data_IF_648665059305
#
_entry.id   IF_648665059305
#
_cell.length_a   1.000
_cell.length_b   1.000
_cell.length_c   1.000
_cell.angle_alpha   90.00
_cell.angle_beta   90.00
_cell.angle_gamma   90.00
#
_symmetry.space_group_name_H-M   'P 1'
#
loop_
_entity.id
_entity.type
_entity.pdbx_description
1 polymer ?
#
# COMPACT_ATOMS: atom_id res chain seq x y z
N UNK A 1 12.32 11.51 -30.66
CA UNK A 1 12.95 10.77 -28.93
C UNK A 1 12.49 10.61 -28.22
N UNK A 2 11.79 9.85 -27.81
CA UNK A 2 11.66 9.85 -26.47
C UNK A 2 11.36 11.00 -25.55
N UNK A 3 10.19 11.22 -24.57
CA UNK A 3 10.71 12.54 -23.71
C UNK A 3 11.43 12.14 -22.33
N UNK A 4 12.49 12.90 -21.88
CA UNK A 4 13.01 12.50 -20.43
C UNK A 4 12.16 12.93 -19.42
N UNK A 5 12.14 11.85 -18.51
CA UNK A 5 11.29 11.79 -17.19
C UNK A 5 12.11 11.18 -16.23
N UNK A 6 12.44 12.09 -14.92
CA UNK A 6 13.52 11.53 -13.76
C UNK A 6 11.79 11.38 -12.50
N UNK A 7 12.06 10.35 -11.98
CA UNK A 7 11.28 10.17 -10.49
C UNK A 7 12.67 9.70 -9.39
N UNK A 8 11.77 11.02 -8.68
CA UNK A 8 12.26 11.08 -7.19
C UNK A 8 11.47 9.62 -6.39
N UNK A 9 12.20 8.59 -6.22
CA UNK A 9 11.76 7.31 -5.14
C UNK A 9 12.73 7.13 -4.40
N UNK A 10 11.84 7.32 -2.28
CA UNK A 10 13.30 7.13 -1.71
C UNK A 10 13.91 5.72 -1.72
N UNK A 11 12.59 4.52 -1.87
CA UNK A 11 12.94 3.21 -2.00
C UNK A 11 13.11 2.82 -3.39
N UNK A 12 13.27 1.65 -3.81
CA UNK A 12 13.23 1.27 -5.44
C UNK A 12 13.91 -0.05 -5.39
N UNK A 13 13.19 -0.96 -6.04
CA UNK A 13 13.29 -2.14 -6.00
C UNK A 13 14.88 -2.86 -5.92
N UNK A 14 15.49 -4.14 -5.36
CA UNK A 14 14.96 -4.86 -4.99
C UNK A 14 14.32 -4.28 -3.59
N UNK A 15 14.00 -2.80 -3.05
CA UNK A 15 13.64 -3.43 -1.59
C UNK A 15 12.28 -3.55 -1.74
N UNK A 16 11.87 -4.18 -0.73
CA UNK A 16 10.40 -4.70 -0.78
C UNK A 16 8.99 -3.30 -0.07
N UNK A 17 10.01 -1.90 -0.02
CA UNK A 17 8.49 -1.64 0.46
C UNK A 17 7.86 -1.23 -1.00
N UNK A 18 6.25 -0.94 -0.39
CA UNK A 18 5.30 -1.36 -1.39
C UNK A 18 5.04 -0.28 -2.24
N UNK A 19 5.46 1.15 -1.73
CA UNK A 19 5.78 2.35 -2.76
C UNK A 19 6.37 2.23 -3.82
N UNK A 20 7.88 1.25 -2.81
CA UNK A 20 9.05 1.11 -4.33
C UNK A 20 8.69 -0.01 -5.31
N UNK A 21 8.26 -0.83 -4.58
CA UNK A 21 7.68 -1.76 -6.13
C UNK A 21 6.56 -1.49 -7.16
N UNK A 22 5.52 -0.15 -6.39
CA UNK A 22 4.57 0.66 -7.67
C UNK A 22 4.94 1.32 -8.45
N UNK A 23 6.34 2.00 -7.97
CA UNK A 23 6.89 3.37 -8.62
C UNK A 23 7.82 2.55 -9.63
N UNK A 24 8.50 1.06 -9.34
CA UNK A 24 9.26 0.51 -10.23
C UNK A 24 8.32 0.17 -11.66
N UNK A 25 7.47 -0.47 -11.19
CA UNK A 25 6.28 -0.99 -12.26
C UNK A 25 6.09 0.09 -13.10
N UNK A 26 5.83 1.55 -12.14
CA UNK A 26 5.29 2.59 -13.30
C UNK A 26 7.02 2.82 -14.08
N UNK A 27 7.80 2.66 -13.35
CA UNK A 27 8.85 3.54 -14.34
C UNK A 27 9.07 2.58 -15.63
N UNK A 28 8.90 1.21 -15.26
CA UNK A 28 8.96 0.34 -16.41
C UNK A 28 7.67 0.20 -17.09
N UNK A 29 6.82 0.88 -16.91
CA UNK A 29 5.35 0.77 -17.76
C UNK A 29 4.77 2.08 -18.55
N UNK A 30 6.20 2.89 -18.09
CA UNK A 30 6.41 4.23 -19.47
C UNK A 30 7.45 4.50 -20.11
N UNK A 31 8.14 3.36 -20.14
CA UNK A 31 9.14 3.26 -20.95
C UNK A 31 9.06 3.18 -22.17
N UNK A 32 7.47 2.68 -22.65
CA UNK A 32 7.41 3.38 -24.39
C UNK A 32 7.03 4.69 -24.67
N UNK A 33 6.95 5.67 -23.71
CA UNK A 33 7.06 6.83 -24.17
C UNK A 33 7.74 7.74 -23.44
N UNK A 34 8.74 7.40 -22.57
CA UNK A 34 9.60 8.48 -21.87
C UNK A 34 11.01 7.30 -21.74
N UNK A 35 11.99 8.22 -21.84
CA UNK A 35 13.37 7.53 -20.96
C UNK A 35 13.57 8.06 -19.50
N UNK A 36 13.21 6.91 -18.69
CA UNK A 36 13.05 7.29 -17.32
C UNK A 36 14.06 7.04 -16.52
N UNK A 37 14.80 8.02 -15.72
CA UNK A 37 15.73 7.82 -14.90
C UNK A 37 15.33 7.94 -13.36
N UNK A 38 15.32 7.05 -12.56
CA UNK A 38 15.15 6.86 -10.91
C UNK A 38 16.28 7.34 -10.02
N UNK A 39 16.22 8.27 -9.25
CA UNK A 39 17.32 8.31 -8.36
C UNK A 39 16.09 8.12 -6.79
N UNK A 40 17.55 7.03 -6.46
CA UNK A 40 16.97 6.42 -5.08
C UNK A 40 17.87 5.82 -4.01
N UNK A 41 17.78 5.80 -2.93
CA UNK A 41 18.60 5.03 -1.95
C UNK A 41 19.11 3.59 -2.55
N UNK A 42 20.46 2.67 -2.06
CA UNK A 42 21.27 2.11 -2.12
C UNK A 42 19.86 0.95 -1.19
N UNK A 43 19.65 -0.33 -2.03
CA UNK A 43 19.23 -1.48 -1.26
C UNK A 43 18.94 -1.49 0.62
N UNK A 44 18.24 -0.84 1.29
CA UNK A 44 18.41 -0.37 2.73
C UNK A 44 17.14 -0.49 3.50
N UNK A 45 16.27 -0.94 3.46
CA UNK A 45 14.72 -0.78 3.58
C UNK A 45 14.84 -1.49 5.46
N UNK A 46 15.92 -2.62 4.92
CA UNK A 46 15.79 -3.60 6.36
C UNK A 46 16.60 -2.94 7.11
N UNK A 47 17.39 -1.84 6.85
CA UNK A 47 18.12 -1.06 8.06
C UNK A 47 19.64 -1.34 7.52
N UNK A 48 19.81 -2.13 6.99
CA UNK A 48 21.32 -2.75 6.36
C UNK A 48 21.76 -2.41 5.35
N UNK A 49 23.08 -2.67 4.63
CA UNK A 49 23.52 -1.69 3.48
C UNK A 49 24.41 -2.91 2.86
N UNK A 50 24.23 -3.96 1.53
CA UNK A 50 24.82 -4.76 1.13
C UNK A 50 26.07 -4.17 0.75
N UNK A 51 27.66 -4.49 1.01
CA UNK A 51 29.25 -4.41 0.96
C UNK A 51 28.93 -3.72 -0.35
N UNK A 52 28.40 -4.42 -1.32
CA UNK A 52 28.49 -3.94 -2.89
C UNK A 52 28.21 -2.16 -3.10
N UNK A 53 27.58 -1.44 -1.99
CA UNK A 53 27.14 -0.54 -1.69
C UNK A 53 27.85 0.53 -0.83
N UNK A 54 28.94 0.12 -0.49
CA UNK A 54 29.69 0.83 0.74
C UNK A 54 30.32 1.79 -0.07
N UNK A 55 31.79 1.41 -0.91
CA UNK A 55 32.50 1.90 -1.38
C UNK A 55 32.00 3.52 -1.55
N UNK A 56 31.08 3.72 -2.60
CA UNK A 56 31.03 4.78 -3.62
C UNK A 56 29.46 5.86 -2.35
N UNK A 57 29.61 7.22 -3.14
CA UNK A 57 28.24 7.82 -2.43
C UNK A 57 26.93 7.34 -3.47
N UNK A 58 28.02 7.13 -4.96
CA UNK A 58 26.74 7.13 -6.00
C UNK A 58 26.89 5.64 -7.04
N UNK A 59 25.98 5.21 -7.07
CA UNK A 59 25.65 3.86 -8.01
C UNK A 59 25.33 4.01 -9.22
N UNK A 60 25.63 3.52 -10.44
CA UNK A 60 24.38 3.42 -11.76
C UNK A 60 24.57 2.34 -11.98
N UNK A 61 23.00 1.89 -12.52
CA UNK A 61 22.84 0.50 -12.63
C UNK A 61 21.38 1.12 -14.12
N UNK A 62 21.05 -0.26 -14.21
CA UNK A 62 20.33 -0.27 -15.46
C UNK A 62 19.25 -1.31 -14.83
N UNK A 63 17.65 -1.56 -14.80
CA UNK A 63 17.19 -2.46 -14.38
C UNK A 63 15.63 -2.32 -15.37
N UNK A 64 15.80 -3.70 -16.08
CA UNK A 64 14.34 -3.27 -17.29
C UNK A 64 14.28 -2.10 -18.18
N UNK A 65 15.63 -1.45 -18.47
CA UNK A 65 15.23 -0.21 -19.44
C UNK A 65 15.28 0.79 -18.75
N UNK A 66 15.36 0.58 -17.00
CA UNK A 66 15.14 1.88 -16.36
C UNK A 66 16.73 2.73 -15.64
N UNK A 67 16.76 3.52 -16.20
CA UNK A 67 18.59 3.97 -15.38
C UNK A 67 17.82 4.28 -14.26
N UNK A 68 19.07 4.01 -13.10
CA UNK A 68 18.98 4.25 -12.29
C UNK A 68 20.15 5.21 -11.21
N UNK A 69 20.42 5.86 -10.73
CA UNK A 69 21.47 6.26 -9.58
C UNK A 69 20.90 6.37 -8.36
N UNK A 70 21.50 5.24 -7.31
CA UNK A 70 21.48 5.41 -6.37
C UNK A 70 22.01 5.70 -5.23
N UNK A 71 21.59 6.31 -4.58
CA UNK A 71 22.61 7.59 -3.28
C UNK A 71 22.69 6.61 -2.01
N UNK A 72 23.91 6.21 -1.67
CA UNK A 72 24.31 6.00 -0.24
C UNK A 72 23.59 6.31 0.83
N UNK A 73 23.30 5.79 1.71
CA UNK A 73 22.63 6.60 3.10
C UNK A 73 23.37 6.21 4.04
N UNK A 74 23.59 6.41 5.13
CA UNK A 74 24.09 5.61 6.34
C UNK A 74 22.46 4.61 6.80
N UNK A 75 23.44 3.24 6.90
CA UNK A 75 22.65 2.07 7.92
C UNK A 75 21.84 2.69 9.37
N UNK A 76 20.46 2.29 9.45
CA UNK A 76 19.50 3.08 10.68
C UNK A 76 18.60 2.01 11.25
N UNK A 77 18.77 2.03 12.64
CA UNK A 77 18.09 0.69 13.45
C UNK A 77 16.77 1.83 13.61
N UNK A 78 15.54 0.63 13.01
CA UNK A 78 14.37 1.18 12.88
C UNK A 78 13.79 1.52 14.11
N UNK A 79 14.29 0.93 15.43
CA UNK A 79 13.61 1.96 16.95
C UNK A 79 14.20 2.79 17.30
N UNK A 80 15.55 3.53 16.68
CA UNK A 80 16.46 4.64 16.36
C UNK A 80 15.55 5.48 15.77
N UNK A 81 15.19 6.24 16.05
CA UNK A 81 14.43 7.91 15.06
C UNK A 81 15.42 8.74 14.97
N UNK A 82 17.03 9.39 15.80
CA UNK A 82 18.13 9.99 15.21
C UNK A 82 18.74 9.18 13.79
N UNK A 83 18.79 7.49 13.81
CA UNK A 83 19.63 7.31 12.90
C UNK A 83 18.48 7.39 11.47
N UNK A 84 17.26 7.38 12.19
CA UNK A 84 16.40 7.23 10.61
C UNK A 84 15.89 8.83 10.22
N UNK A 85 16.17 9.75 10.61
CA UNK A 85 16.27 11.42 10.24
C UNK A 85 17.54 11.52 9.86
N UNK A 86 19.20 11.28 10.10
CA UNK A 86 19.77 11.25 9.13
C UNK A 86 20.19 10.43 7.72
N UNK A 87 19.52 9.11 7.94
CA UNK A 87 19.31 8.50 6.53
C UNK A 87 18.75 8.90 5.91
N UNK A 88 17.61 9.86 6.26
CA UNK A 88 16.60 10.58 5.63
C UNK A 88 17.18 11.46 4.61
N UNK A 89 17.45 12.48 5.23
CA UNK A 89 18.65 13.92 5.40
C UNK A 89 19.51 13.63 4.61
N UNK A 90 20.34 12.28 4.47
CA UNK A 90 21.52 12.41 3.83
C UNK A 90 20.66 11.49 2.13
N UNK A 91 19.90 11.23 2.38
CA UNK A 91 18.76 10.94 1.03
C UNK A 91 18.48 12.19 0.44
N UNK A 92 17.97 12.82 1.06
CA UNK A 92 17.25 14.54 0.33
C UNK A 92 18.83 15.07 -0.19
N UNK A 93 20.32 15.44 0.67
CA UNK A 93 21.07 15.88 0.09
C UNK A 93 21.61 15.56 -1.25
N UNK A 94 21.92 14.00 -0.65
CA UNK A 94 22.56 13.02 -1.98
C UNK A 94 21.68 13.12 -3.12
N UNK A 95 20.28 12.97 -3.38
CA UNK A 95 19.30 12.89 -4.32
C UNK A 95 19.24 14.55 -5.20
N UNK A 96 19.68 15.51 -4.37
CA UNK A 96 19.92 17.39 -4.68
C UNK A 96 21.09 16.74 -5.54
N UNK A 97 22.40 16.51 -5.00
CA UNK A 97 23.27 16.25 -6.28
C UNK A 97 22.96 15.63 -6.78
N UNK A 98 22.71 14.28 -6.78
CA UNK A 98 22.04 13.22 -8.22
C UNK A 98 21.42 13.88 -9.42
N UNK A 99 20.11 14.55 -9.40
CA UNK A 99 19.94 15.58 -9.85
C UNK A 99 20.90 16.41 -11.12
N UNK A 100 22.19 16.87 -10.85
CA UNK A 100 22.89 17.35 -11.47
C UNK A 100 23.73 16.44 -12.58
N UNK A 101 23.75 15.17 -12.03
CA UNK A 101 24.19 14.15 -12.69
C UNK A 101 23.56 13.59 -13.79
N UNK A 102 21.98 14.34 -13.61
CA UNK A 102 21.31 13.73 -14.76
C UNK A 102 21.16 14.56 -16.14
N UNK A 103 20.82 14.21 -17.19
CA UNK A 103 21.20 15.51 -18.23
C UNK A 103 19.74 16.14 -18.12
N UNK A 104 19.54 16.63 -19.76
CA UNK A 104 17.82 17.44 -19.79
C UNK A 104 17.01 16.91 -19.19
N UNK A 105 15.91 17.29 -18.16
CA UNK A 105 14.60 16.52 -18.00
C UNK A 105 13.52 17.24 -18.67
N UNK A 106 12.33 16.79 -18.93
CA UNK A 106 11.21 17.57 -19.56
C UNK A 106 9.90 17.51 -18.28
N UNK A 107 10.09 16.24 -17.65
CA UNK A 107 9.23 16.16 -16.50
C UNK A 107 10.14 16.03 -15.47
N UNK A 108 9.78 15.99 -14.27
CA UNK A 108 10.27 14.95 -12.94
C UNK A 108 8.86 14.63 -12.29
N UNK A 109 8.86 13.71 -11.89
CA UNK A 109 7.91 12.88 -10.88
C UNK A 109 8.73 12.94 -9.19
N UNK A 110 7.97 12.92 -8.52
CA UNK A 110 8.71 12.86 -6.95
C UNK A 110 7.32 12.32 -6.03
N UNK A 111 7.44 11.10 -5.37
CA UNK A 111 6.59 10.95 -4.22
C UNK A 111 6.58 11.50 -2.92
N UNK A 112 5.71 11.21 -2.42
CA UNK A 112 5.18 11.62 -0.80
C UNK A 112 6.43 11.07 0.37
N UNK A 113 7.14 10.46 -0.16
CA UNK A 113 8.27 9.99 0.37
C UNK A 113 9.60 10.00 0.30
N UNK A 114 10.59 10.78 1.24
CA UNK A 114 10.10 10.90 2.52
C UNK A 114 9.46 11.98 2.75
N UNK A 115 8.61 12.02 3.88
CA UNK A 115 7.18 12.59 4.22
C UNK A 115 8.07 14.56 4.54
N UNK A 116 7.57 14.82 3.25
CA UNK A 116 7.42 16.32 3.30
C UNK A 116 8.76 16.47 2.10
N UNK A 117 9.73 16.14 2.48
CA UNK A 117 11.18 16.08 1.78
C UNK A 117 11.04 15.64 0.20
N UNK A 118 9.86 14.58 -0.35
CA UNK A 118 9.51 14.22 -1.15
C UNK A 118 9.54 15.01 -2.63
N UNK A 119 8.56 15.86 -1.52
CA UNK A 119 7.64 17.27 -2.24
C UNK A 119 8.81 18.74 -2.70
N UNK A 120 9.88 18.51 -1.34
CA UNK A 120 10.70 19.51 -1.67
C UNK A 120 11.33 18.91 -2.40
N UNK A 121 12.18 17.91 -3.12
CA UNK A 121 12.75 17.45 -3.85
C UNK A 121 12.33 17.52 -5.18
N UNK A 122 11.29 17.33 -5.65
CA UNK A 122 10.23 17.97 -6.85
C UNK A 122 10.13 18.98 -6.98
N UNK A 123 10.22 19.92 -6.39
CA UNK A 123 10.66 21.26 -6.25
C UNK A 123 12.04 21.83 -7.17
N UNK A 124 12.93 21.36 -5.98
CA UNK A 124 14.08 21.45 -6.61
C UNK A 124 14.60 21.28 -7.79
N UNK A 125 13.91 19.89 -8.31
CA UNK A 125 14.41 19.10 -10.03
C UNK A 125 13.62 20.30 -10.57
N UNK A 126 12.58 20.43 -10.35
CA UNK A 126 11.50 21.43 -11.39
C UNK A 126 12.14 22.65 -11.30
N UNK A 127 13.06 23.53 -10.78
CA UNK A 127 13.56 24.61 -10.81
C UNK A 127 14.86 24.20 -11.42
N UNK A 128 16.43 23.40 -11.33
CA UNK A 128 17.77 23.11 -11.73
C UNK A 128 17.26 22.71 -12.93
N UNK A 129 16.09 21.93 -13.64
CA UNK A 129 15.89 21.03 -14.78
C UNK A 129 15.32 22.19 -15.38
N UNK A 130 14.30 23.46 -15.51
CA UNK A 130 13.70 24.08 -15.81
C UNK A 130 12.27 23.16 -16.49
N UNK A 131 11.61 22.10 -15.72
CA UNK A 131 10.84 21.22 -16.60
C UNK A 131 9.24 21.29 -15.74
N UNK A 132 8.55 20.89 -16.05
CA UNK A 132 7.17 20.32 -15.38
C UNK A 132 7.38 19.28 -14.23
N UNK A 133 6.99 19.34 -13.15
CA UNK A 133 7.28 18.72 -11.74
C UNK A 133 5.19 18.15 -11.55
N UNK A 134 5.64 16.78 -11.39
CA UNK A 134 4.47 15.89 -10.71
C UNK A 134 4.55 15.98 -10.02
N UNK A 135 3.75 15.92 -9.00
CA UNK A 135 3.67 15.28 -7.15
C UNK A 135 2.24 14.29 -6.92
N UNK A 136 3.36 13.00 -6.67
CA UNK A 136 2.58 11.78 -6.31
C UNK A 136 2.20 11.62 -4.81
N UNK A 137 1.06 12.09 -4.42
CA UNK A 137 0.93 12.06 -3.10
C UNK A 137 0.39 10.60 -2.93
N UNK A 138 0.84 9.60 -2.21
CA UNK A 138 0.78 8.47 -1.74
C UNK A 138 -0.25 8.48 -0.57
N UNK A 139 0.54 8.85 0.50
CA UNK A 139 -0.42 9.42 2.10
C UNK A 139 0.15 11.52 2.73
N UNK A 140 -0.85 11.37 2.85
CA UNK A 140 -0.49 12.68 3.42
C UNK A 140 -0.10 12.93 4.63
N UNK A 141 1.01 13.86 4.80
CA UNK A 141 1.74 14.00 5.84
C UNK A 141 1.93 15.38 5.97
N UNK A 142 1.41 16.36 7.33
CA UNK A 142 1.43 15.58 8.88
C UNK A 142 0.53 14.84 9.24
N UNK A 143 -0.74 14.76 8.06
CA UNK A 143 -2.03 13.94 8.86
C UNK A 143 -2.05 13.18 8.99
N UNK A 144 -1.24 12.00 8.52
CA UNK A 144 -0.72 10.66 8.93
C UNK A 144 -0.26 10.68 10.56
N UNK A 145 0.65 11.50 10.34
CA UNK A 145 1.33 11.66 11.68
C UNK A 145 -0.03 12.13 12.96
N UNK A 146 -0.45 13.14 12.91
CA UNK A 146 -1.29 13.22 14.11
C UNK A 146 -2.39 12.37 13.98
N UNK A 147 -3.00 11.33 13.11
CA UNK A 147 -3.82 10.84 12.98
C UNK A 147 -3.63 9.35 14.08
N UNK A 148 -2.37 9.07 14.33
CA UNK A 148 -1.84 8.28 15.18
C UNK A 148 -1.36 8.56 16.69
N UNK A 149 -1.51 9.85 16.84
CA UNK A 149 -0.73 10.86 17.81
C UNK A 149 0.70 10.66 18.13
N UNK A 150 1.31 10.48 16.88
CA UNK A 150 2.98 9.84 16.74
C UNK A 150 3.69 11.04 17.47
N UNK A 151 2.70 12.78 17.13
CA UNK A 151 3.22 13.49 17.56
C UNK A 151 2.59 14.66 17.90
N UNK A 152 2.67 15.11 19.17
CA UNK A 152 1.66 16.35 19.88
C UNK A 152 2.68 17.83 19.24
N UNK A 153 3.20 18.03 18.79
CA UNK A 153 3.42 19.34 18.34
C UNK A 153 3.12 20.42 17.38
N UNK A 154 2.10 20.98 17.48
CA UNK A 154 1.15 21.46 16.64
C UNK A 154 2.19 22.39 15.98
N UNK A 155 3.68 23.19 16.32
CA UNK A 155 3.92 23.82 15.56
C UNK A 155 5.13 23.06 14.66
N UNK A 156 5.65 21.66 14.88
CA UNK A 156 6.28 20.79 13.81
C UNK A 156 5.45 20.57 12.73
N UNK A 157 3.90 20.20 13.12
CA UNK A 157 3.23 19.64 12.42
C UNK A 157 2.58 20.62 11.29
N UNK A 158 2.50 21.93 11.96
CA UNK A 158 1.93 23.52 11.41
C UNK A 158 3.11 23.34 9.81
N UNK A 159 4.26 23.33 10.22
CA UNK A 159 5.53 24.01 9.64
C UNK A 159 5.62 22.91 8.62
N UNK A 160 5.16 21.41 8.47
CA UNK A 160 5.12 20.74 7.90
C UNK A 160 4.35 20.78 7.10
N UNK A 161 2.92 21.16 7.57
CA UNK A 161 1.62 21.11 6.33
C UNK A 161 1.97 22.44 5.77
N UNK A 162 2.58 23.32 6.26
CA UNK A 162 2.83 24.81 5.15
C UNK A 162 4.19 24.26 4.02
N UNK A 163 4.93 23.77 4.05
CA UNK A 163 6.30 22.91 3.29
C UNK A 163 5.11 21.72 2.31
N UNK A 164 4.38 21.21 2.51
CA UNK A 164 3.80 20.50 1.70
C UNK A 164 2.74 21.17 0.50
N UNK A 165 2.28 22.28 1.06
CA UNK A 165 1.06 22.67 0.65
C UNK A 165 1.79 23.75 -0.66
N UNK A 166 3.22 24.05 -0.05
CA UNK A 166 4.06 24.80 -0.70
C UNK A 166 4.89 23.51 -1.86
N UNK A 167 4.75 22.72 -1.99
CA UNK A 167 5.34 21.76 -2.32
C UNK A 167 3.77 21.24 -3.78
N UNK A 168 3.13 21.47 -3.58
CA UNK A 168 1.50 21.47 -4.03
C UNK A 168 1.72 22.03 -4.94
N UNK A 169 1.46 23.58 -4.20
CA UNK A 169 1.38 24.53 -5.31
C UNK A 169 2.40 24.92 -6.30
N UNK A 170 3.44 24.29 -6.51
CA UNK A 170 4.51 24.44 -7.16
C UNK A 170 4.72 23.28 -8.49
N UNK A 171 3.35 22.26 -7.80
CA UNK A 171 3.62 20.78 -8.50
C UNK A 171 2.50 21.42 -10.06
N UNK A 172 3.08 21.17 -11.23
CA UNK A 172 2.04 21.38 -12.29
C UNK A 172 0.65 20.33 -12.45
N UNK A 173 1.28 19.02 -11.65
CA UNK A 173 0.38 18.39 -11.44
C UNK A 173 0.12 17.52 -10.13
N UNK A 174 -0.72 17.37 -9.18
CA UNK A 174 -0.71 16.61 -8.24
C UNK A 174 -1.70 15.40 -8.62
N UNK A 175 -0.79 14.13 -8.28
CA UNK A 175 -1.51 12.87 -8.60
C UNK A 175 -1.90 12.58 -6.91
N UNK A 176 -2.84 12.07 -6.84
CA UNK A 176 -3.52 11.11 -5.48
C UNK A 176 -4.31 9.87 -5.88
N UNK A 177 -4.18 8.69 -5.26
CA UNK A 177 -4.88 7.26 -5.29
C UNK A 177 -5.86 6.94 -5.06
N UNK A 178 -6.77 8.14 -3.94
CA UNK A 178 -8.19 7.57 -3.87
C UNK A 178 -9.14 9.63 -3.97
N UNK A 179 -10.12 9.47 -3.92
CA UNK A 179 -11.22 10.86 -4.18
C UNK A 179 -11.50 10.93 -2.27
N UNK A 180 -11.13 9.80 -1.92
CA UNK A 180 -10.52 11.02 -0.44
C UNK A 180 -9.78 11.80 0.01
N UNK A 181 -8.69 11.51 -0.64
CA UNK A 181 -7.47 12.22 -0.60
C UNK A 181 -7.39 13.10 -1.63
N UNK A 182 -7.68 13.00 -2.48
CA UNK A 182 -8.37 14.50 -3.35
C UNK A 182 -9.06 15.57 -2.49
N UNK A 183 -10.55 15.27 -1.56
CA UNK A 183 -11.20 15.95 -1.02
C UNK A 183 -10.29 16.34 0.24
N UNK A 184 -9.17 15.83 0.87
CA UNK A 184 -8.33 16.18 1.73
C UNK A 184 -7.21 17.28 1.23
N UNK A 185 -6.96 17.00 -0.18
CA UNK A 185 -6.07 18.12 -1.03
C UNK A 185 -6.83 19.59 -0.67
N UNK A 186 -8.50 19.36 -1.71
CA UNK A 186 -9.44 20.47 -1.73
C UNK A 186 -8.79 21.43 -0.35
N UNK A 187 -9.95 20.80 1.21
CA UNK A 187 -9.94 21.27 1.99
C UNK A 187 -8.72 22.27 2.35
N UNK A 188 -6.91 21.12 1.81
CA UNK A 188 -5.80 22.28 1.93
C UNK A 188 -5.97 23.60 1.59
N UNK A 189 -6.63 23.75 0.86
CA UNK A 189 -6.66 25.01 0.00
C UNK A 189 -8.36 26.02 -0.34
N UNK A 190 -8.64 25.33 0.61
CA UNK A 190 -10.09 25.74 0.80
C UNK A 190 -10.07 27.10 0.86
N UNK A 191 -9.57 27.97 1.74
CA UNK A 191 -9.01 29.50 2.15
C UNK A 191 -8.19 30.43 0.77
N UNK A 192 -7.57 29.34 0.07
CA UNK A 192 -7.09 30.02 -1.63
C UNK A 192 -7.31 29.13 -2.54
N UNK A 193 -8.31 28.64 -3.38
CA UNK A 193 -8.40 27.99 -4.02
C UNK A 193 -8.25 27.94 -5.25
N UNK A 194 -7.61 29.57 -5.40
CA UNK A 194 -6.47 30.16 -6.87
C UNK A 194 -5.19 29.53 -6.85
N UNK A 195 -4.79 28.88 -5.80
CA UNK A 195 -3.57 28.27 -5.47
C UNK A 195 -3.64 26.55 -5.71
N UNK A 196 -4.71 26.76 -5.56
CA UNK A 196 -4.63 24.64 -5.44
C UNK A 196 -4.11 24.02 -6.98
N UNK A 197 -3.47 23.16 -6.59
CA UNK A 197 -2.68 22.69 -8.19
C UNK A 197 -4.00 21.97 -8.99
N UNK A 198 -3.23 21.86 -10.30
CA UNK A 198 -4.47 20.20 -11.18
C UNK A 198 -4.54 19.70 -10.35
N UNK A 199 -5.55 18.74 -10.02
CA UNK A 199 -5.13 17.66 -9.38
C UNK A 199 -5.96 16.24 -10.36
N UNK A 200 -5.18 14.86 -10.25
CA UNK A 200 -5.62 13.73 -10.96
C UNK A 200 -5.83 12.60 -10.06
N UNK A 201 -6.60 11.79 -10.02
CA UNK A 201 -6.87 10.65 -9.35
C UNK A 201 -6.58 9.58 -10.19
N UNK A 202 -5.58 8.43 -9.74
CA UNK A 202 -4.82 7.69 -10.38
C UNK A 202 -4.49 6.35 -9.14
N UNK A 203 -5.77 5.65 -9.24
CA UNK A 203 -5.51 4.42 -8.09
C UNK A 203 -4.06 3.49 -8.26
N UNK A 204 -3.92 3.02 -7.21
CA UNK A 204 -2.94 2.17 -6.81
C UNK A 204 -3.67 0.83 -7.31
N UNK A 205 -2.80 0.17 -7.96
CA UNK A 205 -2.94 -1.41 -8.28
C UNK A 205 -1.84 -2.91 -7.84
N UNK A 206 -2.58 -3.54 -8.42
CA UNK A 206 -1.72 -4.58 -8.77
C UNK A 206 -1.28 -5.13 -9.72
N UNK A 207 -0.57 -5.87 -9.97
CA UNK A 207 -0.10 -6.50 -11.61
C UNK A 207 -1.62 -8.16 -11.15
N UNK A 208 -2.13 -7.37 -12.28
CA UNK A 208 -3.37 -8.36 -12.13
C UNK A 208 -3.09 -10.10 -13.18
N UNK A 209 -1.82 -9.69 -13.57
CA UNK A 209 -1.28 -11.24 -14.34
C UNK A 209 -0.11 -12.14 -13.35
N UNK A 210 0.55 -11.36 -12.37
CA UNK A 210 0.67 -12.25 -11.02
C UNK A 210 -0.01 -11.96 -10.05
N UNK A 211 -1.18 -11.90 -9.84
CA UNK A 211 -2.21 -12.26 -8.55
C UNK A 211 -3.63 -12.16 -9.46
N UNK A 212 -3.91 -13.73 -8.59
CA UNK A 212 -5.30 -13.97 -10.00
C UNK A 212 -5.80 -14.95 -9.11
N UNK A 213 -7.22 -15.15 -9.18
CA UNK A 213 -8.14 -17.05 -8.73
C UNK A 213 -7.65 -17.71 -9.01
N UNK A 214 -7.42 -18.41 -8.20
CA UNK A 214 -6.45 -20.08 -8.40
C UNK A 214 -7.93 -21.12 -8.10
N UNK A 215 -8.49 -21.87 -8.79
CA UNK A 215 -8.98 -22.61 -8.50
C UNK A 215 -8.94 -24.29 -9.15
N UNK A 216 -9.46 -25.22 -8.04
CA UNK A 216 -8.95 -25.96 -8.09
C UNK A 216 -9.35 -27.16 -9.74
N UNK A 217 -10.17 -26.74 -10.17
CA UNK A 217 -11.68 -27.49 -11.02
C UNK A 217 -10.66 -26.63 -12.47
N UNK A 218 -9.77 -25.69 -12.56
CA UNK A 218 -8.91 -25.12 -13.79
C UNK A 218 -7.86 -26.22 -14.12
N UNK A 219 -8.17 -26.69 -15.33
CA UNK A 219 -6.73 -28.15 -15.42
C UNK A 219 -5.61 -27.29 -15.80
N UNK A 220 -5.69 -26.05 -16.47
CA UNK A 220 -4.46 -25.23 -16.54
C UNK A 220 -3.63 -24.75 -14.86
N UNK A 221 -4.48 -25.03 -14.14
CA UNK A 221 -3.92 -24.10 -12.90
C UNK A 221 -3.95 -25.06 -11.52
N UNK A 222 -3.66 -26.66 -11.88
CA UNK A 222 -3.42 -27.90 -11.27
C UNK A 222 -2.50 -27.65 -10.09
N UNK A 223 -1.38 -26.88 -11.02
CA UNK A 223 0.26 -27.22 -10.20
C UNK A 223 0.20 -26.50 -9.75
N UNK A 224 -0.24 -24.94 -9.63
CA UNK A 224 -0.30 -23.61 -8.96
C UNK A 224 -1.57 -23.64 -7.78
N UNK A 225 -2.37 -24.71 -7.69
CA UNK A 225 -3.37 -24.93 -6.81
C UNK A 225 -2.46 -25.72 -5.97
N UNK A 226 -2.19 -26.83 -6.22
CA UNK A 226 -1.29 -27.40 -5.32
C UNK A 226 -0.67 -26.71 -3.82
N UNK A 227 0.19 -25.46 -4.75
CA UNK A 227 1.36 -24.86 -3.88
C UNK A 227 -0.14 -24.15 -2.71
N UNK A 228 -1.10 -23.82 -3.16
CA UNK A 228 -2.26 -23.10 -2.09
C UNK A 228 -3.09 -24.33 -0.99
N UNK A 229 -2.59 -25.81 -1.54
CA UNK A 229 -3.09 -26.24 -0.78
C UNK A 229 -1.93 -27.22 0.01
N UNK A 230 -0.61 -26.90 -0.26
CA UNK A 230 0.35 -26.98 0.43
C UNK A 230 0.74 -25.90 1.40
N UNK A 231 0.40 -24.46 1.87
CA UNK A 231 0.27 -23.79 1.96
C UNK A 231 -0.70 -23.66 2.97
N UNK A 232 -1.60 -24.32 2.75
CA UNK A 232 -2.74 -24.63 3.65
C UNK A 232 -2.58 -25.51 4.44
N UNK A 233 -2.30 -26.40 4.14
CA UNK A 233 -1.37 -27.85 5.00
C UNK A 233 0.20 -27.41 5.65
N UNK A 234 0.65 -26.73 5.51
CA UNK A 234 2.42 -26.02 6.31
C UNK A 234 1.51 -25.58 7.54
N UNK A 235 0.32 -24.56 7.63
CA UNK A 235 -0.06 -23.67 8.52
C UNK A 235 -1.72 -24.24 9.20
N UNK A 236 -1.84 -25.27 9.20
CA UNK A 236 -3.16 -26.81 9.34
C UNK A 236 -4.46 -25.66 9.02
N UNK A 237 -4.88 -24.93 7.54
CA UNK A 237 -5.47 -24.38 7.19
C UNK A 237 -6.72 -25.47 6.40
N UNK A 238 -6.23 -26.40 6.09
CA UNK A 238 -7.08 -27.52 5.59
C UNK A 238 -8.13 -27.61 6.04
N UNK A 239 -9.50 -27.96 5.21
CA UNK A 239 -10.88 -28.03 5.60
C UNK A 239 -11.67 -26.93 6.40
N UNK A 240 -10.62 -25.50 6.64
CA UNK A 240 -11.15 -24.49 7.25
C UNK A 240 -12.13 -23.37 6.88
N UNK A 241 -12.67 -22.62 7.30
CA UNK A 241 -12.83 -21.19 7.10
C UNK A 241 -12.07 -20.27 7.15
N UNK A 242 -11.35 -19.86 6.09
CA UNK A 242 -10.13 -18.71 6.20
C UNK A 242 -10.63 -17.58 6.45
N UNK A 243 -10.74 -16.69 7.29
CA UNK A 243 -10.35 -15.29 7.47
C UNK A 243 -9.11 -14.79 7.66
N UNK A 244 -8.85 -13.99 6.61
CA UNK A 244 -6.99 -13.53 6.10
C UNK A 244 -7.09 -12.27 6.11
N UNK A 245 -5.96 -11.87 7.33
CA UNK A 245 -5.47 -10.45 7.04
C UNK A 245 -3.94 -10.32 6.26
N UNK A 246 -3.81 -9.91 5.29
CA UNK A 246 -2.71 -10.08 4.69
C UNK A 246 -1.71 -8.46 4.44
N UNK A 247 -0.59 -8.38 4.83
CA UNK A 247 0.21 -7.31 5.12
C UNK A 247 0.89 -6.69 6.53
N UNK A 248 0.89 -5.27 6.61
CA UNK A 248 1.99 -4.41 7.35
C UNK A 248 1.09 -4.84 9.28
N UNK A 249 0.99 -5.44 10.42
CA UNK A 249 0.53 -5.73 11.31
C UNK A 249 0.69 -4.12 12.06
N UNK A 250 0.59 -3.29 11.85
CA UNK A 250 0.89 -1.38 12.22
C UNK A 250 -0.28 -0.99 12.89
N UNK A 251 0.10 0.35 13.63
CA UNK A 251 -1.07 0.84 14.17
C UNK A 251 -1.89 1.53 13.53
N UNK A 252 -1.90 1.84 11.94
CA UNK A 252 -3.38 2.38 11.43
C UNK A 252 -4.35 1.71 11.17
N UNK A 253 -4.56 0.10 11.15
CA UNK A 253 -5.37 -0.60 11.44
C UNK A 253 -6.51 -1.02 11.96
N UNK A 254 -6.23 -0.65 13.74
CA UNK A 254 -6.78 -0.91 15.05
C UNK A 254 -7.28 -2.48 15.04
N UNK A 255 -5.86 -3.21 14.67
CA UNK A 255 -5.90 -4.44 14.68
C UNK A 255 -6.09 -4.60 16.40
N UNK A 256 -5.33 -4.05 16.96
CA UNK A 256 -5.61 -4.54 18.39
C UNK A 256 -7.03 -4.55 19.43
N UNK A 257 -7.80 -3.74 18.96
CA UNK A 257 -9.69 -3.82 18.93
C UNK A 257 -10.05 -4.73 18.46
N UNK A 258 -9.77 -5.11 16.74
CA UNK A 258 -10.11 -5.93 16.24
C UNK A 258 -9.93 -7.71 16.68
N UNK A 259 -8.98 -7.51 17.05
CA UNK A 259 -8.40 -9.21 17.59
C UNK A 259 -9.42 -9.39 19.08
N UNK A 260 -10.15 -8.12 19.85
CA UNK A 260 -10.44 -8.51 20.80
C UNK A 260 -12.67 -8.95 20.55
N UNK A 261 -12.50 -8.60 18.95
CA UNK A 261 -13.95 -9.02 18.29
C UNK A 261 -13.40 -10.78 18.39
N UNK A 262 -12.49 -10.85 17.55
CA UNK A 262 -12.36 -12.32 17.13
C UNK A 262 -12.33 -13.54 18.34
N UNK A 263 -11.50 -12.66 19.21
CA UNK A 263 -11.89 -13.57 20.86
C UNK A 263 -13.31 -14.12 20.92
N UNK A 264 -14.27 -13.71 20.54
CA UNK A 264 -16.19 -13.88 20.83
C UNK A 264 -16.01 -15.22 19.55
N UNK A 265 -15.52 -15.58 18.87
CA UNK A 265 -15.58 -16.86 17.89
C UNK A 265 -14.33 -17.98 18.38
N UNK A 266 -14.00 -18.00 19.78
CA UNK A 266 -12.43 -19.04 19.75
C UNK A 266 -12.99 -19.99 20.24
N UNK A 267 -12.85 -21.41 20.33
CA UNK A 267 -13.13 -22.34 20.23
C UNK A 267 -14.14 -22.53 21.84
N UNK A 268 -15.15 -22.97 21.59
CA UNK A 268 -16.09 -23.47 23.01
C UNK A 268 -16.62 -22.13 23.57
N UNK A 269 -16.74 -21.36 22.26
CA UNK A 269 -17.95 -20.43 22.43
C UNK A 269 -19.67 -20.49 21.52
N UNK A 270 -20.41 -20.18 22.34
CA UNK A 270 -21.84 -20.07 21.73
C UNK A 270 -21.99 -20.10 20.36
N UNK A 271 -21.11 -18.85 19.74
CA UNK A 271 -21.08 -18.72 18.59
C UNK A 271 -20.46 -19.68 17.80
N UNK A 272 -19.51 -20.65 17.84
CA UNK A 272 -19.03 -22.14 17.34
C UNK A 272 -19.70 -23.19 17.23
N UNK A 273 -20.44 -23.38 15.67
CA UNK A 273 -21.17 -24.67 15.53
C UNK A 273 -21.97 -24.04 14.50
N UNK A 274 -22.28 -23.17 14.55
CA UNK A 274 -22.95 -22.57 13.28
C UNK A 274 -23.18 -23.11 11.74
N UNK A 275 -21.32 -23.59 11.73
CA UNK A 275 -20.89 -24.02 10.34
C UNK A 275 -20.11 -25.36 10.60
N UNK A 276 -20.22 -26.41 9.96
CA UNK A 276 -19.57 -27.64 9.55
C UNK A 276 -18.15 -27.39 9.81
N UNK A 277 -17.07 -26.45 9.00
CA UNK A 277 -16.10 -26.16 8.95
C UNK A 277 -15.45 -24.95 10.58
N UNK A 278 -14.45 -25.25 11.10
CA UNK A 278 -14.01 -24.62 11.79
C UNK A 278 -13.47 -23.06 11.15
N UNK A 279 -13.55 -22.41 11.66
CA UNK A 279 -13.37 -20.79 11.06
C UNK A 279 -12.16 -20.50 12.09
N UNK A 280 -10.75 -19.90 11.24
CA UNK A 280 -9.41 -19.07 11.26
C UNK A 280 -9.59 -18.53 11.45
N UNK A 281 -9.02 -17.38 11.79
CA UNK A 281 -8.55 -16.23 11.68
C UNK A 281 -7.22 -15.99 11.35
N UNK A 282 -6.52 -15.73 10.15
CA UNK A 282 -5.09 -15.50 9.58
C UNK A 282 -4.51 -14.01 9.74
N UNK A 283 -3.24 -13.87 10.50
CA UNK A 283 -2.53 -12.72 10.40
C UNK A 283 -1.55 -13.26 9.53
N UNK A 284 -1.06 -12.90 8.33
CA UNK A 284 0.05 -12.89 7.52
C UNK A 284 0.37 -11.44 7.54
N UNK A 285 1.85 -11.29 7.69
CA UNK A 285 3.22 -10.63 7.82
C UNK A 285 3.59 -9.73 9.19
N UNK A 286 4.26 -8.59 9.02
CA UNK A 286 4.81 -7.92 9.99
C UNK A 286 4.53 -6.83 10.73
N UNK A 287 4.97 -6.46 12.18
CA UNK A 287 4.67 -4.75 12.35
C UNK A 287 4.68 -4.56 13.69
N UNK A 288 4.84 -3.77 13.91
CA UNK A 288 4.99 -2.93 15.44
C UNK A 288 3.83 -3.10 16.47
N UNK A 289 2.81 -4.07 16.24
CA UNK A 289 1.70 -4.41 16.63
C UNK A 289 1.50 -5.90 16.77
N UNK A 290 2.76 -6.92 16.24
CA UNK A 290 2.41 -8.28 16.27
C UNK A 290 2.22 -9.04 17.36
N UNK A 291 3.67 -8.47 18.24
CA UNK A 291 3.65 -9.28 19.65
C UNK A 291 2.69 -8.82 20.71
N UNK A 292 1.86 -7.38 20.59
CA UNK A 292 1.03 -7.27 21.42
C UNK A 292 -0.49 -8.34 20.80
N UNK A 293 -0.53 -8.43 19.83
CA UNK A 293 -1.68 -9.66 18.90
C UNK A 293 -1.37 -10.91 19.36
N UNK A 294 -0.23 -11.26 19.56
CA UNK A 294 0.32 -12.35 19.99
C UNK A 294 0.15 -12.87 21.37
N UNK A 295 0.56 -12.01 22.35
CA UNK A 295 0.15 -11.90 23.67
C UNK A 295 -1.12 -11.74 23.59
N UNK A 296 -1.91 -11.08 23.31
CA UNK A 296 -3.75 -10.99 23.67
C UNK A 296 -3.98 -12.31 23.15
N UNK A 297 -3.56 -12.66 21.58
CA UNK A 297 -3.74 -14.39 21.78
C UNK A 297 -3.55 -16.07 22.67
N UNK A 298 -2.36 -15.58 22.83
CA UNK A 298 -2.29 -16.74 24.01
C UNK A 298 -2.35 -16.77 25.71
N UNK A 299 -2.82 -15.35 26.26
CA UNK A 299 -3.31 -14.89 27.13
C UNK A 299 -5.04 -15.30 27.18
N UNK A 300 -5.63 -15.48 25.86
CA UNK A 300 -6.82 -15.84 25.84
C UNK A 300 -7.19 -17.04 25.33
N UNK A 301 -6.22 -17.87 25.18
CA UNK A 301 -6.14 -19.32 24.42
C UNK A 301 -7.44 -19.36 23.09
N UNK A 302 -6.90 -18.01 22.28
CA UNK A 302 -7.11 -18.23 21.05
C UNK A 302 -6.16 -19.19 19.83
N UNK A 303 -7.26 -20.28 19.81
CA UNK A 303 -5.91 -21.44 19.04
C UNK A 303 -6.51 -21.21 17.60
N UNK A 304 -8.04 -20.89 17.24
CA UNK A 304 -8.66 -20.28 15.84
C UNK A 304 -7.66 -19.27 15.63
N UNK A 305 -6.94 -18.39 15.99
CA UNK A 305 -6.16 -16.79 15.16
C UNK A 305 -4.57 -17.91 15.54
N UNK A 306 -3.96 -17.60 14.21
CA UNK A 306 -2.61 -17.69 13.11
C UNK A 306 -2.03 -16.87 12.64
N UNK A 307 -1.19 -16.79 12.76
CA UNK A 307 0.46 -16.01 12.70
C UNK A 307 1.14 -16.46 11.78
N UNK A 308 1.14 -15.78 10.68
CA UNK A 308 2.19 -16.60 9.65
C UNK A 308 3.54 -15.22 9.24
N UNK A 309 4.88 -15.46 8.82
CA UNK A 309 6.05 -14.29 8.52
C UNK A 309 5.18 -13.71 7.58
N UNK A 310 6.11 -12.88 7.35
CA UNK A 310 5.88 -12.02 6.04
C UNK A 310 5.85 -13.44 4.92
N UNK A 311 5.27 -13.15 3.60
CA UNK A 311 4.98 -14.31 2.40
C UNK A 311 6.20 -13.34 1.35
N UNK A 312 7.23 -13.83 0.50
CA UNK A 312 7.57 -13.58 -0.82
C UNK A 312 6.86 -12.92 -1.76
N UNK A 313 7.25 -11.62 -2.30
CA UNK A 313 6.05 -11.45 -3.73
C UNK A 313 5.68 -12.85 -4.89
N UNK A 314 6.60 -13.29 -4.95
CA UNK A 314 6.35 -14.79 -5.61
C UNK A 314 5.93 -16.09 -5.12
N UNK A 315 5.45 -15.78 -3.95
CA UNK A 315 3.81 -16.18 -3.25
C UNK A 315 2.86 -16.02 -2.35
N UNK A 316 3.08 -14.60 -3.23
CA UNK A 316 1.74 -13.89 -2.16
C UNK A 316 0.55 -14.27 -3.07
N UNK A 317 0.59 -14.60 -4.65
CA UNK A 317 -0.69 -15.37 -4.79
C UNK A 317 -1.55 -16.58 -4.30
N UNK A 318 -0.30 -17.41 -3.77
CA UNK A 318 -0.97 -18.60 -3.21
C UNK A 318 -1.47 -18.68 -1.87
N UNK A 319 -0.54 -17.89 -0.93
CA UNK A 319 -1.48 -17.10 0.33
C UNK A 319 -2.19 -16.09 -0.07
N UNK A 320 -2.47 -15.37 -0.67
CA UNK A 320 -4.19 -15.01 -0.77
C UNK A 320 -5.06 -15.58 -1.06
N UNK A 321 -4.87 -16.85 -2.02
CA UNK A 321 -6.05 -17.64 -2.67
C UNK A 321 -6.01 -18.56 -1.37
N UNK A 322 -5.31 -18.83 -0.55
CA UNK A 322 -5.24 -19.86 0.66
C UNK A 322 -6.40 -19.41 1.63
N UNK A 323 -6.76 -18.02 1.75
CA UNK A 323 -7.71 -17.28 2.16
C UNK A 323 -9.21 -17.06 1.52
N UNK A 324 -10.47 -17.30 1.98
CA UNK A 324 -11.76 -17.48 1.81
C UNK A 324 -12.20 -15.97 1.93
N UNK A 325 -11.77 -14.70 2.79
CA UNK A 325 -12.48 -13.58 2.84
C UNK A 325 -11.62 -13.00 3.51
N UNK A 326 -11.27 -11.76 2.93
CA UNK A 326 -9.64 -11.24 3.54
C UNK A 326 -10.66 -9.89 3.99
N UNK A 327 -9.75 -9.51 5.34
CA UNK A 327 -10.06 -7.95 6.01
C UNK A 327 -8.88 -6.79 5.10
N UNK A 328 -10.13 -5.93 5.01
CA UNK A 328 -9.55 -4.68 4.38
C UNK A 328 -9.14 -3.45 5.59
N UNK A 329 -8.85 -3.11 6.55
CA UNK A 329 -9.00 -2.11 7.40
C UNK A 329 -8.33 -1.17 7.33
N UNK A 330 -8.66 0.23 7.81
CA UNK A 330 -8.18 1.32 8.54
C UNK A 330 -8.85 1.68 9.95
N UNK A 331 -8.01 2.26 10.88
CA UNK A 331 -8.37 2.94 11.79
C UNK A 331 -8.90 4.13 11.59
N UNK A 332 -10.06 4.50 12.66
CA UNK A 332 -10.33 5.93 12.66
C UNK A 332 -9.69 6.60 12.26
N UNK A 333 -10.30 8.01 11.74
CA UNK A 333 -9.41 8.79 10.89
C UNK A 333 -8.04 9.03 10.30
N UNK A 334 -8.36 8.00 9.42
CA UNK A 334 -7.20 7.55 8.33
C UNK A 334 -7.45 8.48 7.22
N UNK A 335 -9.22 8.04 6.72
CA UNK A 335 -9.81 8.57 5.16
C UNK A 335 -9.00 10.14 5.11
N UNK A 336 -8.60 9.73 3.94
CA UNK A 336 -8.29 10.79 3.29
C UNK A 336 -6.74 11.10 3.48
N UNK A 337 -5.98 10.65 4.22
CA UNK A 337 -4.58 10.12 4.35
C UNK A 337 -4.11 9.38 4.15
N UNK A 338 -4.44 8.19 3.85
CA UNK A 338 -3.87 7.40 3.17
C UNK A 338 -4.72 6.06 2.65
N UNK A 339 -4.71 5.26 1.64
CA UNK A 339 -5.58 4.73 0.72
C UNK A 339 -5.03 3.17 0.84
N UNK A 340 -5.75 2.08 1.71
CA UNK A 340 -4.99 0.42 1.97
C UNK A 340 -5.00 -0.17 0.80
N UNK A 341 -3.76 -0.49 0.16
CA UNK A 341 -3.33 -0.46 -1.06
C UNK A 341 -3.79 -2.59 -1.26
N UNK A 342 -4.09 -3.02 -0.04
CA UNK A 342 -4.68 -4.84 0.12
C UNK A 342 -5.65 -4.56 -0.61
N UNK A 343 -6.47 -3.81 -0.54
CA UNK A 343 -7.79 -4.17 -1.69
C UNK A 343 -7.35 -4.14 -2.95
N UNK A 344 -6.66 -3.89 -3.80
CA UNK A 344 -6.33 -4.19 -4.76
C UNK A 344 -5.42 -5.65 -5.17
N UNK A 345 -5.00 -5.83 -4.08
CA UNK A 345 -4.33 -7.80 -4.02
C UNK A 345 -5.72 -8.44 -4.16
N UNK A 346 -6.66 -8.31 -3.01
CA UNK A 346 -7.91 -8.81 -2.95
C UNK A 346 -8.65 -9.02 -3.86
N UNK A 347 -9.20 -7.98 -4.89
CA UNK A 347 -9.66 -7.85 -5.61
C UNK A 347 -9.18 -8.41 -6.90
N UNK A 348 -7.92 -8.56 -7.45
CA UNK A 348 -7.12 -8.99 -8.11
C UNK A 348 -7.18 -10.94 -7.73
N UNK A 349 -6.89 -11.41 -6.58
CA UNK A 349 -7.33 -12.46 -6.43
C UNK A 349 -8.63 -13.17 -6.44
N UNK A 350 -9.59 -12.31 -6.53
CA UNK A 350 -11.13 -12.44 -6.74
C UNK A 350 -11.54 -12.66 -5.36
N UNK A 351 -11.04 -12.12 -4.62
CA UNK A 351 -11.77 -12.41 -2.78
C UNK A 351 -12.85 -11.43 -2.44
N UNK A 352 -13.30 -12.09 -1.35
CA UNK A 352 -14.50 -10.71 -1.00
C UNK A 352 -13.74 -10.13 0.52
N UNK A 353 -14.16 -9.31 0.75
CA UNK A 353 -13.53 -8.19 1.50
C UNK A 353 -14.70 -7.69 2.49
N UNK A 354 -13.66 -8.33 3.75
CA UNK A 354 -14.52 -7.33 5.28
C UNK A 354 -13.56 -6.32 5.44
N UNK A 355 -14.18 -5.65 4.94
CA UNK A 355 -13.83 -3.91 5.14
C UNK A 355 -14.40 -2.99 6.43
N UNK A 356 -13.08 -2.66 7.14
CA UNK A 356 -13.82 -1.63 8.33
C UNK A 356 -13.05 -0.32 7.58
N UNK A 357 -13.78 0.56 7.02
CA UNK A 357 -13.74 1.79 6.27
C UNK A 357 -14.40 3.44 6.61
N UNK A 358 -13.64 4.19 7.24
CA UNK A 358 -14.99 5.38 7.25
C UNK A 358 -15.55 5.83 5.82
N UNK A 359 -16.87 6.19 6.22
CA UNK A 359 -17.79 6.39 5.03
C UNK A 359 -16.91 7.49 4.00
N UNK A 360 -17.01 7.07 2.86
CA UNK A 360 -16.54 8.12 1.75
C UNK A 360 -15.29 7.76 1.58
N UNK A 361 -14.57 7.01 2.23
CA UNK A 361 -12.99 6.57 2.09
C UNK A 361 -12.99 5.42 0.50
N UNK A 362 -12.12 6.13 -0.23
CA UNK A 362 -12.39 5.39 -1.65
C UNK A 362 -12.06 3.55 -1.77
N UNK A 363 -11.63 2.88 -1.01
CA UNK A 363 -11.69 1.63 -0.84
C UNK A 363 -13.03 0.80 -0.51
N UNK A 364 -13.84 1.90 0.07
CA UNK A 364 -15.38 1.73 0.92
C UNK A 364 -16.44 1.82 -0.26
N UNK A 365 -15.71 2.87 -1.42
CA UNK A 365 -16.38 3.55 -2.48
C UNK A 365 -16.32 2.36 -3.75
N UNK A 366 -15.20 1.75 -3.67
CA UNK A 366 -14.56 0.41 -4.42
C UNK A 366 -15.88 -0.93 -3.78
N UNK A 367 -15.66 -1.09 -2.90
CA UNK A 367 -16.43 -2.40 -2.28
C UNK A 367 -17.78 -1.74 -2.59
N UNK A 368 -18.53 -1.00 -2.32
CA UNK A 368 -19.90 -0.81 -2.29
C UNK A 368 -20.42 -0.63 -4.09
N UNK A 369 -19.54 -0.18 -4.73
CA UNK A 369 -19.49 0.01 -6.07
C UNK A 369 -19.60 -1.63 -6.31
N UNK A 370 -18.68 -2.35 -6.59
CA UNK A 370 -18.72 -3.60 -6.67
C UNK A 370 -19.38 -4.81 -5.56
N UNK A 371 -20.62 -4.19 -4.78
CA UNK A 371 -21.16 -5.07 -3.66
C UNK A 371 -20.21 -6.20 -3.43
N UNK A 372 -18.49 -6.03 -3.20
CA UNK A 372 -17.72 -7.08 -3.45
C UNK A 372 -17.35 -7.79 -1.45
N UNK A 373 -18.51 -7.35 -0.66
CA UNK A 373 -18.02 -7.54 0.43
C UNK A 373 -18.87 -7.05 1.55
N UNK A 374 -18.64 -7.06 2.77
CA UNK A 374 -19.31 -6.50 4.33
C UNK A 374 -18.70 -5.42 4.53
N UNK A 375 -19.17 -4.23 4.87
CA UNK A 375 -18.47 -2.92 5.49
C UNK A 375 -19.33 -2.72 6.99
N UNK A 376 -18.50 -2.32 8.01
CA UNK A 376 -18.43 -1.43 8.84
C UNK A 376 -17.62 -0.16 9.08
N UNK A 377 -18.32 0.66 10.32
CA UNK A 377 -17.06 1.51 10.31
C UNK A 377 -15.83 1.20 11.49
N UNK A 378 -14.96 2.22 11.23
CA UNK A 378 -14.02 1.61 12.50
C UNK A 378 -14.49 2.17 13.82
N UNK A 379 -14.72 1.14 14.71
CA UNK A 379 -14.76 1.58 16.01
C UNK A 379 -15.92 0.48 16.53
N UNK A 380 -17.18 0.55 14.96
CA UNK A 380 -18.10 -0.51 15.41
C UNK A 380 -17.96 -1.84 15.55
N UNK A 381 -17.59 -2.09 16.63
CA UNK A 381 -17.08 -3.66 16.92
C UNK A 381 -18.30 -4.38 16.75
N UNK A 382 -19.37 -3.85 17.24
CA UNK A 382 -20.41 -4.81 16.74
C UNK A 382 -20.92 -5.21 15.72
N UNK A 383 -21.13 -4.48 14.63
CA UNK A 383 -21.57 -4.35 13.37
C UNK A 383 -20.18 -5.41 12.43
N UNK A 384 -18.75 -5.40 13.14
CA UNK A 384 -17.76 -5.92 12.69
C UNK A 384 -18.37 -7.31 12.87
N UNK A 385 -18.66 -7.40 13.88
CA UNK A 385 -18.78 -9.04 15.09
C UNK A 385 -20.29 -9.57 14.09
N UNK A 386 -21.41 -9.15 13.53
CA UNK A 386 -22.41 -9.06 12.74
C UNK A 386 -22.00 -9.45 11.34
N UNK A 387 -21.15 -9.09 10.80
CA UNK A 387 -20.57 -9.29 9.63
C UNK A 387 -19.39 -10.37 9.83
N UNK A 388 -18.98 -11.06 10.91
CA UNK A 388 -18.41 -12.31 10.84
C UNK A 388 -19.06 -13.55 10.68
N UNK A 389 -20.05 -12.76 11.64
CA UNK A 389 -21.09 -14.00 12.13
C UNK A 389 -22.00 -14.23 10.35
N UNK A 390 -22.48 -13.41 10.19
CA UNK A 390 -22.79 -13.62 8.75
C UNK A 390 -21.98 -14.30 7.55
N UNK A 391 -20.41 -14.02 7.58
CA UNK A 391 -19.32 -14.43 6.83
C UNK A 391 -19.59 -16.32 6.89
N UNK A 392 -19.64 -16.26 8.47
CA UNK A 392 -19.51 -17.93 9.24
C UNK A 392 -20.77 -18.77 8.53
N UNK A 393 -21.81 -18.27 8.36
CA UNK A 393 -23.35 -18.89 8.04
C UNK A 393 -23.34 -18.68 6.79
N UNK A 394 -22.58 -18.09 5.89
CA UNK A 394 -23.09 -18.37 4.46
C UNK A 394 -21.11 -18.75 3.86
N UNK A 395 -20.79 -19.37 4.07
CA UNK A 395 -19.09 -19.96 3.87
C UNK A 395 -19.18 -20.40 2.58
N UNK A 396 -20.00 -21.58 2.25
CA UNK A 396 -20.43 -22.34 0.99
C UNK A 396 -21.25 -21.81 -0.12
N UNK A 397 -21.92 -20.02 0.41
CA UNK A 397 -22.91 -19.75 -0.11
C UNK A 397 -22.45 -19.27 -2.12
N UNK A 398 -23.47 -19.71 -2.69
CA UNK A 398 -22.99 -18.59 -4.11
C UNK A 398 -22.76 -17.12 -4.06
N UNK A 399 -23.54 -16.56 -3.00
CA UNK A 399 -23.26 -14.87 -2.67
C UNK A 399 -22.08 -14.52 -2.51
N UNK A 400 -21.06 -15.44 -1.51
CA UNK A 400 -19.87 -15.41 -1.05
C UNK A 400 -18.89 -15.29 -2.10
N UNK A 401 -19.01 -16.53 -3.18
CA UNK A 401 -18.33 -16.69 -4.33
C UNK A 401 -18.42 -14.92 -5.07
N UNK A 402 -19.58 -14.91 -5.33
CA UNK A 402 -19.72 -14.01 -6.52
C UNK A 402 -19.26 -12.67 -6.18
N UNK A 403 -19.26 -12.19 -4.41
CA UNK A 403 -18.94 -11.12 -4.36
C UNK A 403 -17.13 -10.83 -4.63
N UNK A 404 -16.50 -12.26 -4.77
CA UNK A 404 -14.90 -12.34 -4.67
C UNK A 404 -14.92 -11.87 -6.44
N UNK A 405 -15.99 -12.13 -7.11
CA UNK A 405 -15.86 -12.41 -9.01
C UNK A 405 -16.06 -10.99 -9.07
N UNK A 406 -17.23 -10.26 -8.01
CA UNK A 406 -17.66 -9.16 -8.55
C UNK A 406 -16.59 -7.89 -8.69
N UNK A 407 -15.40 -8.62 -7.49
CA UNK A 407 -14.46 -7.21 -7.01
C UNK A 407 -13.47 -7.22 -8.33
N UNK A 408 -13.42 -8.76 -8.39
CA UNK A 408 -11.98 -9.23 -9.96
C UNK A 408 -12.44 -8.62 -10.93
N UNK A 409 -13.70 -8.86 -11.42
CA UNK A 409 -14.06 -7.75 -12.85
C UNK A 409 -14.30 -6.48 -12.71
N UNK A 410 -14.46 -6.01 -11.70
CA UNK A 410 -14.37 -4.49 -11.64
C UNK A 410 -12.66 -4.00 -11.30
N UNK A 411 -11.90 -5.17 -11.20
CA UNK A 411 -10.28 -4.42 -11.29
C UNK A 411 -9.93 -4.82 -12.53
N UNK A 412 -10.22 -5.80 -13.23
CA UNK A 412 -9.89 -6.23 -14.52
C UNK A 412 -10.72 -5.09 -15.44
N UNK A 413 -11.60 -4.23 -15.14
CA UNK A 413 -12.07 -3.66 -16.08
C UNK A 413 -11.80 -2.02 -16.08
N UNK A 414 -11.30 -1.47 -14.94
CA UNK A 414 -10.73 -0.21 -14.68
C UNK A 414 -9.82 -0.26 -13.60
N UNK A 415 -9.05 -1.27 -13.24
CA UNK A 415 -7.70 -1.03 -12.21
C UNK A 415 -6.18 -1.58 -12.86
N UNK A 416 -6.39 -2.08 -13.90
CA UNK A 416 -5.67 -2.69 -13.93
C UNK A 416 -4.25 -1.73 -13.58
N UNK A 417 -2.57 -2.34 -13.94
CA UNK A 417 -1.53 -2.10 -13.98
C UNK A 417 -1.88 -1.18 -15.23
N UNK A 418 -1.62 -1.71 -16.21
CA UNK A 418 -1.53 -0.59 -17.63
C UNK A 418 -2.62 0.21 -17.64
N UNK A 419 -3.76 -0.08 -17.05
CA UNK A 419 -4.42 1.57 -17.38
C UNK A 419 -4.33 2.47 -16.21
N UNK A 420 -3.72 1.71 -15.81
CA UNK A 420 -3.28 2.82 -14.61
C UNK A 420 -2.16 3.81 -15.09
N UNK A 421 -1.11 3.03 -15.60
CA UNK A 421 -0.29 3.79 -16.11
C UNK A 421 -0.33 3.97 -17.17
N UNK A 422 -0.94 3.69 -18.33
CA UNK A 422 -1.18 4.75 -19.29
C UNK A 422 -2.08 6.01 -18.90
N UNK A 423 -2.91 6.05 -17.46
CA UNK A 423 -3.17 7.39 -17.23
C UNK A 423 -2.39 8.12 -16.84
N UNK A 424 -1.05 7.70 -16.19
CA UNK A 424 0.12 8.48 -16.22
C UNK A 424 0.87 9.12 -16.80
N UNK A 425 0.81 7.90 -18.28
CA UNK A 425 1.55 8.79 -18.87
C UNK A 425 0.71 9.68 -19.90
N UNK A 426 -0.53 9.85 -20.09
CA UNK A 426 -1.55 10.47 -20.42
C UNK A 426 -1.74 11.51 -20.01
N UNK A 427 -1.71 11.76 -18.20
CA UNK A 427 -2.04 13.05 -17.79
C UNK A 427 -0.27 14.18 -17.70
N UNK A 428 0.92 13.27 -17.78
CA UNK A 428 2.13 13.43 -17.52
C UNK A 428 2.31 14.49 -19.02
N UNK A 429 1.95 13.50 -20.46
CA UNK A 429 1.76 14.05 -21.72
C UNK A 429 1.28 15.54 -21.82
N UNK A 430 -0.03 15.61 -21.19
CA UNK A 430 -0.75 16.78 -21.73
C UNK A 430 -0.41 18.25 -20.81
N UNK A 431 1.04 18.06 -19.99
CA UNK A 431 1.77 19.12 -19.46
C UNK A 431 2.33 19.57 -20.23
#
# INVERSE_FOLDING_TARGET
MKKKLLIYAHYYVPDIASTGQIIAELAEGLLDQFEVTVICVVPSYSGSIEEKYRKQKYYREEINGVNIIRVRVPEFNKGDKLSRIRNIMTYFFRAMKATFMCGKQQYILSVSQPPILGGLLGVFGKWIKACKYIYQIQDFNPEQILAINYSKNKLITSVMLTIDKFSCRRANLVITVGSDLVETLEKRFETHPDKMPKVSLINNWVDEREIYPLEADAESMVDKYKKVISFKREYGLEDKFVIMYSGNIGLYYDLDNIIKVIEKFKPGTKTVGVHPQEVVFVFVGEGSLLDKLVIHKEKHNMDNVIFIPYQDKKDLNYSLNAGDVHWCVNAKGIKGISCPSKYYGLAAAGKPVLGVLEEGSEIRRLIKKTNGGLISEPGDYKKIEENILWLIKNADSKELKEMGRRNREYLLANLTKEKSVNKYAIEILKL
#
